data_IF_428518472492
#
_entry.id   IF_428518472492
#
_cell.length_a   1.000
_cell.length_b   1.000
_cell.length_c   1.000
_cell.angle_alpha   90.00
_cell.angle_beta   90.00
_cell.angle_gamma   90.00
#
_symmetry.space_group_name_H-M   'P 1'
#
loop_
_entity.id
_entity.type
_entity.pdbx_description
1 polymer ?
#
# COMPACT_ATOMS: atom_id res chain seq x y z
N UNK A 1 18.71 -21.22 11.87
CA UNK A 1 18.54 -20.65 11.28
C UNK A 1 17.11 -21.09 10.50
N UNK A 2 16.88 -21.60 10.71
CA UNK A 2 15.97 -22.90 10.50
C UNK A 2 14.58 -22.33 10.93
N UNK A 3 14.82 -21.50 11.57
CA UNK A 3 13.38 -21.01 12.46
C UNK A 3 12.69 -20.48 11.86
N UNK A 4 13.16 -19.90 10.77
CA UNK A 4 12.11 -19.25 10.02
C UNK A 4 11.07 -19.59 9.28
N UNK A 5 11.43 -21.03 9.02
CA UNK A 5 10.39 -21.55 8.71
C UNK A 5 8.90 -22.19 9.50
N UNK A 6 9.27 -22.16 10.94
CA UNK A 6 8.36 -21.96 11.88
C UNK A 6 7.56 -20.99 12.19
N UNK A 7 8.14 -19.46 12.00
CA UNK A 7 7.24 -18.65 11.65
C UNK A 7 6.17 -18.42 10.47
N UNK A 8 7.08 -18.95 9.36
CA UNK A 8 6.47 -18.80 7.87
C UNK A 8 4.84 -19.85 8.31
N UNK A 9 4.98 -20.61 8.65
CA UNK A 9 4.49 -22.06 8.63
C UNK A 9 2.96 -21.52 9.60
N UNK A 10 3.40 -20.77 10.58
CA UNK A 10 2.14 -20.45 11.32
C UNK A 10 2.00 -18.76 11.07
N UNK A 11 1.90 -18.28 9.93
CA UNK A 11 1.18 -16.84 9.42
C UNK A 11 -0.06 -17.59 8.76
N UNK A 12 -0.37 -16.00 9.68
CA UNK A 12 -1.92 -16.47 8.45
C UNK A 12 -1.75 -16.12 7.43
N UNK A 13 -2.93 -16.77 6.60
CA UNK A 13 -3.16 -16.75 4.94
C UNK A 13 -3.01 -15.28 4.13
N UNK A 14 -3.70 -14.21 5.08
CA UNK A 14 -3.59 -12.96 4.47
C UNK A 14 -2.30 -12.28 4.63
N UNK A 15 -1.75 -12.59 6.06
CA UNK A 15 0.04 -11.98 6.12
C UNK A 15 0.82 -12.54 5.21
N UNK A 16 0.59 -13.37 4.76
CA UNK A 16 1.37 -14.19 3.76
C UNK A 16 1.57 -13.41 2.67
N UNK A 17 0.03 -12.76 1.99
CA UNK A 17 0.11 -12.35 0.96
C UNK A 17 0.06 -11.13 0.68
N UNK A 18 -0.25 -10.10 2.28
CA UNK A 18 0.03 -8.63 2.25
C UNK A 18 1.65 -8.77 2.26
N UNK A 19 2.81 -9.51 2.79
CA UNK A 19 4.00 -9.32 3.08
C UNK A 19 4.49 -9.50 1.28
N UNK A 20 4.18 -10.46 0.60
CA UNK A 20 4.22 -10.68 -0.80
C UNK A 20 4.08 -9.21 -1.64
N UNK A 21 3.06 -8.65 -1.65
CA UNK A 21 3.09 -7.15 -2.05
C UNK A 21 3.32 -5.96 -1.55
N UNK A 22 3.72 -6.01 0.12
CA UNK A 22 4.44 -5.02 0.09
C UNK A 22 5.78 -5.26 0.62
N UNK A 23 6.39 -3.76 0.53
CA UNK A 23 7.99 -3.17 0.49
C UNK A 23 8.09 -2.41 1.52
N UNK A 24 9.20 -2.38 2.44
CA UNK A 24 9.15 -1.41 3.84
C UNK A 24 10.76 -0.80 3.57
N UNK A 25 10.96 0.64 3.48
CA UNK A 25 12.16 1.19 3.52
C UNK A 25 11.74 2.11 4.97
N UNK A 26 13.22 1.51 5.44
CA UNK A 26 13.71 2.73 6.93
C UNK A 26 14.78 3.40 6.34
N UNK A 27 14.49 4.55 6.94
CA UNK A 27 15.82 5.53 6.59
C UNK A 27 16.22 6.15 7.96
N UNK A 28 17.46 5.81 8.93
CA UNK A 28 17.30 6.21 10.15
C UNK A 28 18.90 7.17 10.27
N UNK A 29 18.07 8.28 10.71
CA UNK A 29 19.05 9.40 10.74
C UNK A 29 20.13 9.25 11.42
N UNK A 30 21.49 9.92 11.22
CA UNK A 30 22.18 10.13 12.28
C UNK A 30 22.45 9.61 13.68
N UNK A 31 21.58 10.26 14.34
CA UNK A 31 21.19 10.77 15.68
C UNK A 31 20.48 8.65 16.12
N UNK A 32 21.04 7.97 15.19
CA UNK A 32 20.18 6.47 15.48
C UNK A 32 19.09 6.36 15.74
N UNK A 33 18.21 7.62 16.41
CA UNK A 33 16.77 7.61 17.09
C UNK A 33 15.88 8.35 15.72
N UNK A 34 15.94 9.06 15.25
CA UNK A 34 14.94 9.78 14.07
C UNK A 34 15.05 9.24 13.26
N UNK A 35 14.04 8.91 12.21
CA UNK A 35 13.88 7.94 11.30
C UNK A 35 12.21 8.01 10.39
N UNK A 36 12.61 7.60 8.88
CA UNK A 36 11.67 7.87 8.66
C UNK A 36 11.12 6.53 7.85
N UNK A 37 9.78 5.50 7.81
CA UNK A 37 10.06 4.61 7.37
C UNK A 37 8.47 4.97 6.49
N UNK A 38 8.77 4.00 5.23
CA UNK A 38 7.62 3.86 4.15
C UNK A 38 7.60 2.89 3.94
N UNK A 39 6.18 2.57 3.87
CA UNK A 39 5.85 1.20 3.18
C UNK A 39 4.41 1.53 2.63
N UNK A 40 4.76 0.54 1.33
CA UNK A 40 4.16 0.49 0.38
C UNK A 40 3.86 -0.92 -0.18
N UNK A 41 2.41 -1.34 -0.10
CA UNK A 41 1.43 -1.84 -0.53
C UNK A 41 0.40 -1.96 -1.68
N UNK A 42 1.10 -2.77 -2.38
CA UNK A 42 0.16 -2.48 -3.96
C UNK A 42 -1.09 -3.44 -3.78
N UNK A 43 -1.69 -2.88 -4.19
CA UNK A 43 -3.37 -4.02 -3.98
C UNK A 43 -3.52 -4.55 -5.15
N UNK A 44 -2.75 -5.78 -5.59
CA UNK A 44 -3.30 -6.22 -6.79
C UNK A 44 -4.26 -7.20 -6.48
N UNK A 45 -4.66 -8.19 -7.62
CA UNK A 45 -5.84 -8.82 -7.70
C UNK A 45 -5.43 -9.97 -6.64
N UNK A 46 -4.28 -10.73 -6.28
CA UNK A 46 -4.10 -11.24 -5.32
C UNK A 46 -4.56 -11.09 -3.85
N UNK A 47 -3.74 -9.41 -3.83
CA UNK A 47 -3.85 -8.53 -2.14
C UNK A 47 -5.47 -8.95 -1.93
N UNK A 48 -6.45 -7.90 -3.22
CA UNK A 48 -7.59 -7.49 -2.82
C UNK A 48 -8.60 -9.03 -2.26
N UNK A 49 -8.14 -10.08 -3.32
CA UNK A 49 -9.12 -11.45 -3.00
C UNK A 49 -8.68 -11.86 -1.38
N UNK A 50 -7.54 -12.07 -0.94
CA UNK A 50 -7.25 -12.13 0.61
C UNK A 50 -7.97 -11.56 1.02
N UNK A 51 -7.48 -9.98 0.90
CA UNK A 51 -8.17 -8.65 1.92
C UNK A 51 -9.74 -9.16 1.82
N UNK A 52 -10.75 -9.56 0.66
CA UNK A 52 -11.79 -9.32 1.03
C UNK A 52 -12.41 -10.87 1.74
N UNK A 53 -11.52 -12.13 2.01
CA UNK A 53 -12.05 -13.16 2.18
C UNK A 53 -11.96 -12.86 3.40
N UNK A 54 -10.45 -12.10 4.09
CA UNK A 54 -10.04 -11.33 5.56
C UNK A 54 -11.61 -11.23 6.20
N UNK A 55 -11.95 -10.34 5.21
CA UNK A 55 -13.34 -9.38 5.78
C UNK A 55 -14.55 -9.78 6.16
N UNK A 56 -15.00 -10.54 4.91
CA UNK A 56 -15.64 -11.30 5.05
C UNK A 56 -15.84 -12.45 6.33
N UNK A 57 -14.70 -12.80 6.34
CA UNK A 57 -14.64 -14.03 7.74
C UNK A 57 -15.08 -13.46 9.32
N UNK A 58 -14.17 -12.14 9.39
CA UNK A 58 -13.86 -11.57 10.15
C UNK A 58 -15.31 -11.27 10.75
N UNK A 59 -16.11 -10.42 9.95
CA UNK A 59 -17.26 -10.03 9.90
C UNK A 59 -18.55 -10.89 9.61
N UNK A 60 -17.96 -12.26 9.51
CA UNK A 60 -19.28 -13.29 9.05
C UNK A 60 -20.47 -13.08 8.13
N UNK A 61 -19.78 -12.29 7.13
CA UNK A 61 -20.55 -11.43 6.04
C UNK A 61 -20.99 -13.03 5.10
N UNK A 62 -22.02 -13.05 4.84
CA UNK A 62 -23.01 -14.06 3.74
C UNK A 62 -22.26 -14.14 2.37
N UNK A 63 -22.28 -14.76 1.65
CA UNK A 63 -21.58 -14.77 0.29
C UNK A 63 -22.21 -13.81 -0.99
N UNK A 64 -23.03 -13.08 -0.49
CA UNK A 64 -23.53 -12.30 -1.07
C UNK A 64 -23.13 -10.79 -0.62
N UNK A 65 -22.81 -10.83 0.49
CA UNK A 65 -22.28 -9.56 1.07
C UNK A 65 -20.94 -9.34 1.19
N UNK A 66 -20.53 -10.62 0.88
CA UNK A 66 -18.83 -10.60 0.25
C UNK A 66 -18.54 -9.99 -0.94
N UNK A 67 -19.41 -10.62 -2.06
CA UNK A 67 -19.65 -9.91 -3.60
C UNK A 67 -19.80 -8.66 -3.70
N UNK A 68 -20.87 -8.01 -3.24
CA UNK A 68 -21.49 -6.61 -2.84
C UNK A 68 -20.00 -6.08 -3.11
N UNK A 69 -19.48 -6.31 -1.27
CA UNK A 69 -18.27 -5.68 -0.87
C UNK A 69 -16.84 -5.33 -2.49
N UNK A 70 -16.91 -6.97 -2.77
CA UNK A 70 -15.32 -7.10 -3.79
C UNK A 70 -16.15 -6.05 -4.87
N UNK A 71 -16.88 -5.89 -5.30
CA UNK A 71 -17.83 -5.37 -6.22
C UNK A 71 -17.52 -4.19 -6.16
N UNK A 72 -17.86 -3.32 -4.98
CA UNK A 72 -17.86 -1.81 -4.44
C UNK A 72 -16.24 -1.56 -4.61
N UNK A 73 -15.25 -2.70 -4.07
CA UNK A 73 -13.95 -2.47 -3.61
C UNK A 73 -13.50 -1.88 -4.97
N UNK A 74 -13.60 -3.01 -5.97
CA UNK A 74 -12.71 -3.12 -6.97
C UNK A 74 -13.60 -1.59 -7.84
N UNK A 75 -13.98 -1.24 -7.79
CA UNK A 75 -14.80 0.11 -8.31
C UNK A 75 -14.24 1.11 -7.84
N UNK A 76 -13.73 1.36 -6.57
CA UNK A 76 -13.22 2.66 -5.86
C UNK A 76 -11.92 2.48 -6.20
N UNK A 77 -11.30 1.19 -6.11
CA UNK A 77 -9.49 0.82 -6.53
C UNK A 77 -9.47 1.63 -8.24
N UNK A 78 -10.73 1.55 -8.61
CA UNK A 78 -10.19 1.86 -10.38
C UNK A 78 -9.06 0.93 -11.13
N UNK A 79 -9.53 -0.21 -10.65
CA UNK A 79 -8.52 -1.68 -11.11
C UNK A 79 -7.96 -2.08 -12.34
N UNK A 80 -9.36 -1.53 -13.33
CA UNK A 80 -9.15 -1.49 -14.60
C UNK A 80 -8.36 -0.40 -15.48
N UNK A 81 -8.28 0.71 -14.69
CA UNK A 81 -6.86 1.64 -15.30
C UNK A 81 -6.25 1.98 -14.78
N UNK A 82 -6.27 1.76 -13.36
CA UNK A 82 -5.42 2.26 -12.30
C UNK A 82 -4.66 1.38 -11.64
N UNK A 83 -3.97 1.73 -11.35
CA UNK A 83 -2.43 1.03 -10.26
C UNK A 83 -2.77 1.66 -8.64
N UNK A 84 -3.27 0.58 -7.90
CA UNK A 84 -3.91 1.30 -6.90
C UNK A 84 -2.71 0.51 -5.75
N UNK A 85 -1.91 2.17 -4.65
CA UNK A 85 -0.80 1.60 -4.08
C UNK A 85 -1.01 2.50 -2.88
N UNK A 86 -1.26 1.47 -1.45
CA UNK A 86 -1.77 2.14 -0.74
C UNK A 86 0.61 2.69 0.44
N UNK A 87 0.08 3.80 0.26
CA UNK A 87 1.54 3.93 0.99
C UNK A 87 1.09 4.57 2.42
N UNK A 88 2.18 4.40 3.37
CA UNK A 88 2.36 4.58 4.59
C UNK A 88 3.30 5.19 5.02
N UNK A 89 3.98 6.39 5.24
CA UNK A 89 5.43 7.27 6.06
C UNK A 89 4.50 6.81 7.37
N UNK A 90 5.85 6.71 8.24
CA UNK A 90 5.87 6.93 9.72
C UNK A 90 7.52 7.59 10.15
N UNK A 91 7.10 9.01 10.40
CA UNK A 91 8.31 9.99 10.60
C UNK A 91 8.36 10.51 12.03
N UNK A 92 8.96 10.02 12.68
CA UNK A 92 9.24 10.62 14.57
C UNK A 92 10.42 11.66 14.65
N UNK A 93 10.61 11.74 13.23
CA UNK A 93 11.60 13.29 13.37
C UNK A 93 11.14 14.20 13.07
N UNK A 94 11.64 15.68 12.50
CA UNK A 94 11.13 17.07 12.25
C UNK A 94 9.97 16.93 11.46
N UNK A 95 9.20 17.89 10.96
CA UNK A 95 7.67 17.70 10.40
C UNK A 95 8.97 17.45 9.12
N UNK A 96 7.78 16.54 8.34
CA UNK A 96 8.14 16.54 6.78
C UNK A 96 7.57 16.92 6.41
N UNK A 97 7.53 17.57 4.47
CA UNK A 97 7.15 18.37 3.64
C UNK A 97 7.04 17.40 2.25
N UNK A 98 6.11 16.59 1.74
CA UNK A 98 6.03 15.72 0.75
C UNK A 98 5.58 16.52 -0.55
N UNK A 99 5.41 17.80 -0.29
CA UNK A 99 4.86 18.51 -1.77
C UNK A 99 5.21 19.29 -2.34
N UNK A 100 5.33 19.36 -3.18
CA UNK A 100 3.91 18.37 -4.48
C UNK A 100 4.04 17.08 -4.39
N UNK A 101 3.06 16.52 -4.01
CA UNK A 101 3.12 14.94 -3.86
C UNK A 101 3.73 14.28 -5.34
N UNK A 102 2.70 14.89 -6.29
CA UNK A 102 2.77 14.45 -7.60
C UNK A 102 4.37 14.61 -8.32
N UNK A 103 5.27 15.30 -8.16
CA UNK A 103 6.45 15.68 -8.79
C UNK A 103 7.88 15.07 -7.66
N UNK A 104 7.28 14.99 -6.33
CA UNK A 104 7.74 14.27 -5.58
C UNK A 104 8.06 12.67 -5.41
N UNK A 105 7.15 12.21 -5.96
CA UNK A 105 6.96 10.50 -5.51
C UNK A 105 6.42 10.10 -7.42
N UNK A 106 7.10 8.92 -7.43
CA UNK A 106 6.93 8.68 -8.74
C UNK A 106 6.65 6.79 -8.73
N UNK A 107 6.08 6.05 -9.64
CA UNK A 107 6.34 4.88 -9.86
C UNK A 107 7.06 4.99 -10.77
N UNK A 108 8.40 4.08 -10.86
CA UNK A 108 8.92 3.40 -11.55
C UNK A 108 9.26 1.91 -12.22
N UNK A 109 9.15 1.87 -13.60
CA UNK A 109 8.15 0.83 -14.20
C UNK A 109 9.69 0.23 -15.41
N UNK A 110 10.51 -0.69 -15.27
CA UNK A 110 11.56 -0.60 -16.22
C UNK A 110 12.24 0.54 -15.91
N UNK A 111 12.71 1.34 -17.35
CA UNK A 111 13.44 2.24 -17.57
C UNK A 111 12.56 4.26 -16.95
N UNK A 112 10.96 3.38 -17.22
CA UNK A 112 10.08 4.66 -16.94
C UNK A 112 9.56 4.93 -15.99
N UNK A 113 9.22 6.39 -15.77
CA UNK A 113 8.84 6.46 -14.32
C UNK A 113 7.37 7.26 -14.63
N UNK A 114 6.17 7.15 -14.09
CA UNK A 114 5.04 7.84 -13.74
C UNK A 114 4.63 8.30 -12.73
N UNK A 115 3.81 10.03 -12.97
CA UNK A 115 3.51 10.28 -12.00
C UNK A 115 2.27 9.71 -10.99
N UNK A 116 1.79 10.27 -10.07
CA UNK A 116 0.65 10.05 -9.69
C UNK A 116 -0.37 10.21 -10.34
N UNK A 117 -1.58 9.57 -10.51
CA UNK A 117 -2.64 10.48 -11.13
C UNK A 117 -3.44 11.31 -10.30
N UNK A 118 -3.89 9.85 -8.80
CA UNK A 118 -4.91 10.47 -8.09
C UNK A 118 -4.02 10.20 -6.85
N UNK A 119 -4.11 11.10 -5.89
CA UNK A 119 -3.69 10.30 -4.55
C UNK A 119 -4.56 11.40 -3.35
N UNK A 120 -4.41 11.02 -2.18
CA UNK A 120 -5.45 11.62 -1.09
C UNK A 120 -4.37 13.13 -0.63
N UNK A 121 -5.06 14.17 -0.91
CA UNK A 121 -3.90 15.37 -1.07
C UNK A 121 -4.23 15.60 0.40
N UNK A 122 -4.04 14.92 1.48
CA UNK A 122 -3.14 15.05 2.82
C UNK A 122 -1.78 15.20 2.41
N UNK A 123 -0.95 14.04 1.61
CA UNK A 123 0.07 13.88 1.54
C UNK A 123 0.48 15.64 1.00
N UNK A 124 0.12 16.35 0.20
CA UNK A 124 0.68 17.42 0.17
C UNK A 124 1.13 18.37 1.66
N UNK A 125 0.51 18.25 2.50
CA UNK A 125 0.95 19.00 3.69
C UNK A 125 2.10 18.72 4.81
N UNK A 126 2.51 19.19 4.95
CA UNK A 126 3.30 19.02 6.90
C UNK A 126 3.33 17.83 7.75
N UNK A 127 3.67 17.01 8.14
CA UNK A 127 3.23 15.64 8.70
C UNK A 127 4.43 15.55 9.68
N UNK A 128 4.02 14.72 10.90
CA UNK A 128 5.02 14.03 11.87
C UNK A 128 3.90 13.07 12.27
N UNK A 129 4.75 11.92 12.56
CA UNK A 129 3.68 10.58 13.04
C UNK A 129 3.69 9.69 12.07
N UNK A 130 2.16 9.50 11.27
CA UNK A 130 1.87 8.43 10.59
C UNK A 130 0.92 9.25 9.71
N UNK A 131 1.00 9.08 8.50
CA UNK A 131 0.14 9.29 7.41
C UNK A 131 0.37 8.45 6.27
N UNK A 132 -1.33 8.23 5.69
CA UNK A 132 -1.31 6.56 4.97
C UNK A 132 -2.24 7.53 3.93
N UNK A 133 -2.81 6.62 2.62
CA UNK A 133 -3.44 7.10 1.86
C UNK A 133 -2.89 6.37 0.59
N UNK A 134 -3.98 5.93 -0.33
CA UNK A 134 -4.18 5.15 -1.46
C UNK A 134 -3.73 6.23 -2.62
N UNK A 135 -2.63 6.08 -2.96
CA UNK A 135 -2.34 6.57 -4.69
C UNK A 135 -2.06 5.82 -5.81
N UNK A 136 -2.78 6.51 -6.72
CA UNK A 136 -2.95 5.79 -7.89
C UNK A 136 -2.22 6.21 -9.15
N UNK A 137 -1.63 5.08 -9.79
CA UNK A 137 -1.03 5.61 -10.91
C UNK A 137 -1.03 5.13 -12.08
N UNK A 138 -0.83 5.26 -13.53
CA UNK A 138 -1.50 4.83 -14.71
C UNK A 138 -1.55 3.19 -15.18
N UNK A 139 -2.02 2.94 -15.27
CA UNK A 139 -1.97 1.18 -15.68
C UNK A 139 -1.79 1.29 -17.08
N UNK A 140 -0.57 0.78 -17.84
CA UNK A 140 -0.36 1.10 -19.31
C UNK A 140 -0.90 -0.18 -19.99
N UNK A 141 -0.99 -0.40 -21.01
CA UNK A 141 -1.08 -1.00 -21.64
C UNK A 141 -0.22 -0.89 -22.42
N UNK A 142 0.54 -1.52 -23.07
CA UNK A 142 1.64 -1.52 -24.18
C UNK A 142 0.90 -1.55 -24.77
N UNK A 143 0.68 -0.92 -25.64
CA UNK A 143 0.43 -0.29 -26.49
C UNK A 143 1.38 -0.68 -27.29
#
# INVERSE_FOLDING_TARGET
>A
MIVLFTGAANADPFDQVLNRWTKTIKYIDEDKISFLEIKATYYSAEFIEAYVQKEAKDNMWTQQEMEDYKYNFLAALQMTEMIPIMIEFTNNAETMHLGPFDIMVKLGIGNKFYKPVDYDKRFNFKFQGKKEGLVFFPRFDEK
#
